data_IF_842462136152
#
_entry.id   IF_842462136152
#
_cell.length_a   1.000
_cell.length_b   1.000
_cell.length_c   1.000
_cell.angle_alpha   90.00
_cell.angle_beta   90.00
_cell.angle_gamma   90.00
#
_symmetry.space_group_name_H-M   'P 1'
#
loop_
_entity.id
_entity.type
_entity.pdbx_description
1 polymer ?
#
# COMPACT_ATOMS: atom_id res chain seq x y z
N UNK A 1 -9.71 46.23 -25.73
CA UNK A 1 -10.20 45.02 -24.93
C UNK A 1 -10.12 43.55 -26.04
N UNK A 2 -9.22 42.73 -25.57
CA UNK A 2 -9.10 41.45 -26.13
C UNK A 2 -8.78 40.34 -24.68
N UNK A 3 -9.08 40.06 -23.75
CA UNK A 3 -9.45 39.04 -22.89
C UNK A 3 -8.04 38.05 -23.15
N UNK A 4 -7.58 37.61 -22.35
CA UNK A 4 -7.03 36.19 -21.62
C UNK A 4 -7.25 34.73 -22.47
N UNK A 5 -6.44 33.58 -22.27
CA UNK A 5 -6.25 32.63 -22.38
C UNK A 5 -5.56 32.12 -21.51
N UNK A 6 -5.92 31.37 -20.23
CA UNK A 6 -4.89 30.97 -19.28
C UNK A 6 -5.50 29.32 -19.84
N UNK A 7 -4.50 28.38 -20.32
CA UNK A 7 -4.65 27.08 -20.42
C UNK A 7 -5.01 26.89 -18.97
N UNK A 8 -6.10 25.38 -18.98
CA UNK A 8 -5.78 24.89 -17.92
C UNK A 8 -5.24 23.58 -17.64
N UNK A 9 -4.87 23.27 -16.95
CA UNK A 9 -3.56 22.19 -16.31
C UNK A 9 -4.26 21.18 -15.90
N UNK A 10 -4.71 20.31 -17.22
CA UNK A 10 -4.83 19.20 -16.37
C UNK A 10 -4.81 17.95 -15.45
N UNK A 11 -4.66 18.26 -13.87
CA UNK A 11 -3.90 16.94 -13.06
C UNK A 11 -5.24 15.95 -13.24
N UNK A 12 -4.93 14.79 -13.83
CA UNK A 12 -4.69 13.23 -13.95
C UNK A 12 -5.28 13.10 -12.18
N UNK A 13 -6.01 13.00 -11.96
CA UNK A 13 -6.23 12.01 -10.36
C UNK A 13 -6.39 10.66 -10.86
N UNK A 14 -5.36 9.72 -10.73
CA UNK A 14 -5.41 8.81 -10.62
C UNK A 14 -6.30 8.11 -8.95
N UNK A 15 -7.64 8.13 -9.71
CA UNK A 15 -8.25 7.39 -8.15
C UNK A 15 -7.80 5.91 -8.57
N UNK A 16 -7.46 4.84 -7.42
CA UNK A 16 -6.43 4.14 -7.30
C UNK A 16 -8.00 3.28 -6.92
N UNK A 17 -8.43 2.23 -7.82
CA UNK A 17 -9.40 1.27 -7.29
C UNK A 17 -8.74 1.23 -5.94
N UNK A 18 -9.35 1.07 -4.91
CA UNK A 18 -9.13 0.46 -3.97
C UNK A 18 -9.74 -1.20 -3.47
N UNK A 19 -8.67 -1.82 -4.37
CA UNK A 19 -8.85 -3.15 -4.16
C UNK A 19 -9.30 -3.99 -2.72
N UNK A 20 -10.00 -4.46 -2.42
CA UNK A 20 -10.50 -4.98 -1.07
C UNK A 20 -9.38 -6.32 -0.85
N UNK A 21 -8.30 -5.97 -0.18
CA UNK A 21 -6.98 -6.73 0.02
C UNK A 21 -7.25 -7.34 1.90
N UNK A 22 -8.01 -6.67 2.50
CA UNK A 22 -7.97 -7.18 3.66
C UNK A 22 -8.52 -8.52 4.15
N UNK A 23 -7.89 -9.26 4.87
CA UNK A 23 -7.60 -10.21 5.46
C UNK A 23 -7.81 -10.51 6.82
N UNK A 24 -8.53 -11.41 7.61
CA UNK A 24 -8.47 -11.29 9.01
C UNK A 24 -7.04 -10.97 10.09
N UNK A 25 -6.67 -10.67 10.56
CA UNK A 25 -5.77 -10.85 11.12
C UNK A 25 -4.61 -10.05 11.03
N UNK A 26 -4.71 -9.16 9.35
CA UNK A 26 -3.83 -8.72 8.75
C UNK A 26 -4.63 -6.94 8.50
N UNK A 27 -3.90 -5.79 8.78
CA UNK A 27 -4.03 -4.70 8.05
C UNK A 27 -3.23 -4.54 6.99
N UNK A 28 -3.95 -3.80 6.03
CA UNK A 28 -3.27 -3.70 4.44
C UNK A 28 -3.92 -2.10 3.98
N UNK A 29 -2.42 -1.85 3.70
CA UNK A 29 -2.66 -0.46 3.03
C UNK A 29 -2.33 -0.73 1.11
N UNK A 30 -3.13 0.36 0.38
CA UNK A 30 -1.86 0.29 -0.95
C UNK A 30 -1.48 1.93 -0.60
N UNK A 31 0.24 1.96 -0.87
CA UNK A 31 0.63 2.98 -0.64
C UNK A 31 2.00 2.67 -1.70
N UNK A 32 2.29 3.95 -3.09
CA UNK A 32 2.75 4.14 -4.14
C UNK A 32 2.65 2.56 -4.86
N UNK A 33 1.78 2.07 -4.95
CA UNK A 33 0.85 1.38 -5.72
C UNK A 33 1.85 0.16 -5.65
N UNK A 34 1.86 -0.32 -4.11
CA UNK A 34 2.51 -1.39 -3.18
C UNK A 34 1.40 -1.59 -2.19
N UNK A 35 1.07 -3.54 -1.98
CA UNK A 35 0.66 -3.40 -0.68
C UNK A 35 1.43 -3.48 0.43
N UNK A 36 0.96 -2.84 1.73
CA UNK A 36 1.71 -2.99 2.56
C UNK A 36 1.33 -3.78 4.15
N UNK A 37 0.99 -4.66 3.85
CA UNK A 37 0.86 -6.04 5.31
C UNK A 37 1.56 -6.67 6.41
N UNK A 38 0.50 -5.87 7.11
CA UNK A 38 1.06 -6.26 8.69
C UNK A 38 -0.08 -6.97 9.99
N UNK A 39 0.53 -7.36 10.95
CA UNK A 39 -0.09 -8.33 11.84
C UNK A 39 -1.32 -7.11 12.32
N UNK A 40 -2.37 -7.04 12.88
CA UNK A 40 -2.90 -6.31 13.11
C UNK A 40 -2.81 -6.21 14.93
N UNK A 41 -2.81 -4.79 15.33
CA UNK A 41 -2.21 -4.87 17.00
C UNK A 41 -0.54 -5.14 16.64
N UNK A 42 -0.01 -5.09 15.90
CA UNK A 42 1.68 -5.88 15.98
C UNK A 42 2.27 -3.50 16.28
N UNK A 43 3.35 -3.93 16.84
CA UNK A 43 3.94 -2.94 17.18
C UNK A 43 4.89 -1.94 15.62
N UNK A 44 4.76 -2.94 14.72
CA UNK A 44 5.40 -2.54 13.66
C UNK A 44 4.08 -1.82 12.44
N UNK A 45 3.15 -2.22 13.16
CA UNK A 45 2.06 -1.66 12.25
C UNK A 45 1.78 -0.39 12.71
N UNK A 46 2.10 0.12 14.66
CA UNK A 46 1.49 0.96 15.24
C UNK A 46 2.92 2.13 14.58
N UNK A 47 4.16 1.41 14.47
CA UNK A 47 5.33 2.46 13.96
C UNK A 47 4.96 2.46 12.19
N UNK A 48 4.71 1.99 11.84
CA UNK A 48 4.41 2.48 9.77
C UNK A 48 3.40 3.51 10.11
N UNK A 49 2.17 3.18 10.84
CA UNK A 49 0.91 4.31 11.46
C UNK A 49 1.81 5.68 11.88
N UNK A 50 2.68 5.93 12.60
CA UNK A 50 3.89 7.12 13.12
C UNK A 50 4.96 7.23 12.43
N UNK A 51 5.49 6.60 11.31
CA UNK A 51 6.86 6.91 10.36
C UNK A 51 6.51 7.04 9.39
N UNK A 52 4.95 6.17 8.89
CA UNK A 52 4.98 5.64 6.95
C UNK A 52 5.85 4.17 7.08
N UNK A 53 7.30 4.61 6.43
CA UNK A 53 8.27 3.30 6.54
C UNK A 53 8.89 2.85 7.77
N UNK A 54 9.13 1.52 7.84
CA UNK A 54 9.24 0.82 8.84
C UNK A 54 11.31 1.30 8.76
N UNK A 55 12.31 1.05 9.84
CA UNK A 55 13.53 0.77 9.19
C UNK A 55 14.12 -0.33 8.79
N UNK A 56 13.20 -1.38 8.81
CA UNK A 56 13.34 -2.63 8.34
C UNK A 56 11.93 -2.98 7.47
N UNK A 57 12.59 -3.43 6.33
CA UNK A 57 11.38 -3.67 4.94
C UNK A 57 11.94 -4.84 4.65
N UNK A 58 10.41 -6.02 4.24
CA UNK A 58 10.83 -6.95 3.07
C UNK A 58 9.96 -6.74 2.17
N UNK A 59 10.37 -6.88 1.00
CA UNK A 59 10.03 -6.56 -0.19
C UNK A 59 9.55 -8.70 -1.24
N UNK A 60 8.70 -8.50 -1.22
CA UNK A 60 8.08 -9.72 -2.80
C UNK A 60 7.31 -9.07 -3.32
N UNK A 61 8.33 -8.84 -4.78
CA UNK A 61 7.75 -8.61 -6.03
C UNK A 61 6.46 -9.40 -6.69
N UNK A 62 5.75 -9.26 -7.04
CA UNK A 62 4.96 -10.07 -8.05
C UNK A 62 4.07 -10.77 -7.24
N UNK A 63 4.21 -10.91 -5.98
CA UNK A 63 3.65 -12.08 -4.96
C UNK A 63 2.27 -11.59 -4.92
N UNK A 64 1.70 -10.30 -4.53
CA UNK A 64 0.45 -9.74 -4.46
C UNK A 64 -0.42 -10.30 -5.39
N UNK A 65 -1.85 -10.02 -5.04
CA UNK A 65 -2.97 -9.36 -5.90
C UNK A 65 -2.99 -9.08 -7.37
N UNK A 66 -3.03 -9.78 -8.49
CA UNK A 66 -3.23 -8.76 -9.58
C UNK A 66 -1.43 -8.92 -9.84
N UNK A 67 -0.43 -9.54 -9.28
CA UNK A 67 1.31 -9.19 -9.42
C UNK A 67 1.75 -8.12 -8.73
N UNK A 68 0.91 -7.40 -8.02
CA UNK A 68 1.14 -6.60 -7.06
C UNK A 68 2.73 -6.70 -6.14
N UNK A 69 3.60 -5.84 -5.89
CA UNK A 69 4.61 -5.87 -5.13
C UNK A 69 3.74 -5.64 -3.54
N UNK A 70 4.14 -6.71 -2.66
CA UNK A 70 4.07 -6.48 -1.50
C UNK A 70 5.09 -6.15 -0.39
N UNK A 71 5.11 -5.47 0.74
CA UNK A 71 5.66 -4.94 1.64
C UNK A 71 5.32 -5.35 3.01
N UNK A 72 6.15 -5.62 4.14
CA UNK A 72 6.05 -5.82 5.40
C UNK A 72 7.71 -5.58 6.54
N UNK A 73 7.00 -5.29 7.48
CA UNK A 73 8.40 -5.33 8.08
C UNK A 73 9.29 -6.68 8.35
N UNK A 74 8.41 -7.73 8.11
CA UNK A 74 9.02 -8.89 8.70
C UNK A 74 8.90 -9.78 7.14
N UNK A 75 8.99 -10.80 6.77
CA UNK A 75 8.74 -11.75 5.55
C UNK A 75 8.23 -12.52 6.07
N UNK A 76 7.88 -13.13 7.01
CA UNK A 76 6.65 -14.36 7.64
C UNK A 76 5.52 -13.56 7.64
N UNK A 77 5.48 -12.53 7.94
CA UNK A 77 3.72 -11.37 7.81
C UNK A 77 3.58 -11.90 6.32
N UNK A 78 4.09 -11.25 5.23
CA UNK A 78 4.26 -11.70 4.13
C UNK A 78 3.57 -13.00 4.14
N UNK A 79 4.53 -14.01 4.07
CA UNK A 79 4.29 -15.50 4.16
C UNK A 79 2.88 -16.16 4.49
N UNK A 80 2.27 -15.36 5.57
CA UNK A 80 1.57 -15.41 6.34
C UNK A 80 0.47 -15.35 5.89
N UNK A 81 -0.09 -13.80 5.29
CA UNK A 81 -0.92 -13.00 4.27
C UNK A 81 -1.09 -13.79 3.15
N UNK A 82 -0.28 -14.29 2.65
CA UNK A 82 -0.29 -14.98 0.97
C UNK A 82 -1.33 -16.41 1.37
N UNK A 83 -0.67 -17.06 2.62
CA UNK A 83 -1.56 -18.36 3.19
C UNK A 83 -2.56 -18.24 3.83
N UNK A 84 -3.11 -17.01 3.87
CA UNK A 84 -4.44 -16.48 4.42
C UNK A 84 -5.73 -16.73 3.65
N UNK A 85 -6.81 -17.33 3.60
CA UNK A 85 -7.43 -17.73 2.87
C UNK A 85 -8.89 -16.77 2.57
#
# INVERSE_FOLDING_TARGET
MKTLALAPLVALTLAACAADYSKPGFYTEVKDGRLWVFEEGSKELAQFQKSGEPAKQYTKIGAGPEGMTIKSSDAKVIDAYLAAK
#
